data_IF_879786719577
#
_entry.id   IF_879786719577
#
_cell.length_a   1.000
_cell.length_b   1.000
_cell.length_c   1.000
_cell.angle_alpha   90.00
_cell.angle_beta   90.00
_cell.angle_gamma   90.00
#
_symmetry.space_group_name_H-M   'P 1'
#
loop_
_entity.id
_entity.type
_entity.pdbx_description
1 polymer ?
#
# COMPACT_ATOMS: atom_id res chain seq x y z
N UNK A 1 44.19 -48.80 -6.05
CA UNK A 1 43.28 -47.48 -5.55
C UNK A 1 41.98 -47.27 -5.95
N UNK A 2 40.94 -46.88 -5.32
CA UNK A 2 39.57 -46.58 -5.36
C UNK A 2 39.35 -45.80 -4.18
N UNK A 3 39.62 -44.38 -4.51
CA UNK A 3 39.03 -43.52 -4.02
C UNK A 3 37.68 -43.56 -3.93
N UNK A 4 36.81 -43.67 -2.37
CA UNK A 4 35.58 -43.05 -2.42
C UNK A 4 35.01 -41.67 -3.00
N UNK A 5 34.47 -41.28 -3.73
CA UNK A 5 34.21 -40.02 -3.96
C UNK A 5 32.78 -39.56 -2.70
N UNK A 6 32.88 -38.69 -1.39
CA UNK A 6 32.13 -38.18 -1.04
C UNK A 6 30.98 -37.37 -2.14
N UNK A 7 29.63 -38.19 -2.22
CA UNK A 7 28.46 -37.47 -2.26
C UNK A 7 28.66 -36.05 -1.16
N UNK A 8 28.54 -35.36 -1.73
CA UNK A 8 28.25 -33.90 -0.25
C UNK A 8 27.02 -34.03 -0.35
N UNK A 9 25.91 -34.06 0.84
CA UNK A 9 24.67 -33.29 0.97
C UNK A 9 24.92 -32.52 1.16
N UNK A 10 24.32 -31.04 0.12
CA UNK A 10 24.00 -29.74 0.64
C UNK A 10 22.54 -29.83 0.83
N UNK A 11 22.62 -29.72 2.01
CA UNK A 11 21.28 -29.69 3.03
C UNK A 11 20.83 -28.11 2.46
N UNK A 12 20.01 -27.83 1.81
CA UNK A 12 18.96 -27.07 1.24
C UNK A 12 19.00 -26.34 2.34
N UNK A 13 19.44 -25.56 3.08
CA UNK A 13 18.18 -24.93 4.17
C UNK A 13 17.01 -24.14 4.16
N UNK A 14 16.29 -24.51 4.43
CA UNK A 14 14.82 -23.68 3.75
C UNK A 14 15.09 -21.90 4.05
N UNK A 15 15.18 -21.57 2.68
CA UNK A 15 15.28 -19.87 2.95
C UNK A 15 13.80 -19.85 3.94
N UNK A 16 14.29 -18.77 5.47
CA UNK A 16 13.42 -18.18 6.01
C UNK A 16 12.77 -17.17 5.49
N UNK A 17 11.86 -17.54 4.72
CA UNK A 17 10.85 -15.86 4.43
C UNK A 17 11.29 -14.99 5.56
N UNK A 18 12.19 -13.65 5.49
CA UNK A 18 12.56 -12.75 6.65
C UNK A 18 11.38 -12.02 6.42
N UNK A 19 10.44 -11.98 6.61
CA UNK A 19 9.11 -10.97 6.42
C UNK A 19 9.35 -10.04 7.45
N UNK A 20 9.51 -9.19 7.79
CA UNK A 20 9.89 -7.65 8.80
C UNK A 20 9.18 -6.70 8.84
N UNK A 21 7.80 -6.73 8.40
CA UNK A 21 6.22 -6.44 8.88
C UNK A 21 6.02 -6.35 10.12
N UNK A 22 5.76 -5.23 11.27
CA UNK A 22 5.41 -5.63 12.49
C UNK A 22 4.20 -6.25 13.12
N UNK A 23 4.24 -6.90 14.04
CA UNK A 23 3.20 -7.70 13.72
C UNK A 23 2.71 -7.58 15.41
N UNK A 24 3.00 -6.57 16.09
CA UNK A 24 2.61 -6.43 17.76
C UNK A 24 1.63 -5.32 17.54
N UNK A 25 0.61 -5.12 16.71
CA UNK A 25 -0.69 -4.63 16.45
C UNK A 25 -0.83 -3.31 16.63
N UNK A 26 -1.42 -2.38 16.72
CA UNK A 26 -1.42 -1.03 16.05
C UNK A 26 -0.39 -0.48 17.34
N UNK A 27 0.10 0.41 17.26
CA UNK A 27 0.99 1.05 18.34
C UNK A 27 -0.54 1.80 19.15
N UNK A 28 0.37 1.98 20.46
CA UNK A 28 -0.47 2.82 21.45
C UNK A 28 -0.41 4.45 20.91
N UNK A 29 -1.27 4.67 20.94
CA UNK A 29 -1.63 6.54 20.36
C UNK A 29 -1.24 7.37 21.60
N UNK A 30 -0.71 8.19 21.52
CA UNK A 30 -0.29 9.37 22.94
C UNK A 30 -1.40 10.10 22.49
N UNK A 31 -2.13 10.43 22.18
CA UNK A 31 -3.44 11.67 21.99
C UNK A 31 -4.73 11.10 20.78
N UNK A 32 -5.79 11.50 20.86
CA UNK A 32 -6.55 11.49 19.60
C UNK A 32 -6.81 13.03 19.24
N UNK A 33 -6.79 13.41 17.94
CA UNK A 33 -7.64 14.15 16.85
C UNK A 33 -8.42 14.30 15.90
N UNK A 34 -9.74 14.65 15.92
CA UNK A 34 -10.48 14.69 14.89
C UNK A 34 -10.42 16.15 14.37
N UNK A 35 -10.21 15.77 12.65
CA UNK A 35 -10.00 16.86 12.23
C UNK A 35 -11.33 17.44 11.20
N UNK A 36 -11.61 18.45 11.13
CA UNK A 36 -12.81 19.05 10.05
C UNK A 36 -12.60 19.35 9.01
N UNK A 37 -11.48 19.32 8.85
CA UNK A 37 -11.21 19.71 6.97
C UNK A 37 -9.54 18.58 7.05
N UNK A 38 -9.38 18.03 5.67
CA UNK A 38 -8.25 17.52 5.52
C UNK A 38 -6.76 18.30 5.98
N UNK A 39 -5.74 17.60 6.79
CA UNK A 39 -4.52 18.44 7.02
C UNK A 39 -3.51 18.00 5.92
N UNK A 40 -3.17 19.08 5.41
CA UNK A 40 -2.06 19.52 4.48
C UNK A 40 -0.66 19.38 4.82
N UNK A 41 -0.21 18.55 3.91
CA UNK A 41 1.23 18.57 4.45
C UNK A 41 2.38 19.10 3.55
N UNK A 42 2.48 20.66 3.49
CA UNK A 42 2.92 21.35 2.41
C UNK A 42 4.35 20.65 1.60
N UNK A 43 4.61 21.16 0.59
CA UNK A 43 5.72 20.53 -0.15
C UNK A 43 6.91 20.35 0.11
N UNK A 44 7.76 19.20 -0.21
CA UNK A 44 9.19 18.92 0.66
C UNK A 44 9.08 19.00 2.47
N UNK A 45 7.86 19.11 3.33
CA UNK A 45 7.91 19.28 4.32
C UNK A 45 7.51 18.20 5.35
N UNK A 46 8.05 17.91 6.16
CA UNK A 46 7.84 16.62 7.49
C UNK A 46 6.75 16.73 8.33
N UNK A 47 5.44 16.13 8.84
CA UNK A 47 4.63 16.19 9.83
C UNK A 47 4.83 15.02 10.68
N UNK A 48 5.58 14.92 11.69
CA UNK A 48 5.77 14.43 12.58
C UNK A 48 4.91 14.25 13.82
N UNK A 49 4.03 13.34 13.92
CA UNK A 49 2.38 13.30 14.29
C UNK A 49 2.96 13.19 15.91
N UNK A 50 4.00 12.14 16.34
CA UNK A 50 4.40 11.65 17.81
C UNK A 50 3.46 10.48 17.84
N UNK A 51 2.74 9.34 17.19
CA UNK A 51 1.91 8.41 17.39
C UNK A 51 0.58 9.02 17.60
N UNK A 52 0.43 10.39 17.22
CA UNK A 52 -1.55 10.67 17.75
C UNK A 52 -2.15 10.26 16.56
N UNK A 53 -3.18 9.70 17.46
CA UNK A 53 -4.46 9.35 16.38
C UNK A 53 -5.11 10.22 15.63
N UNK A 54 -5.63 9.95 14.10
CA UNK A 54 -6.21 11.69 13.49
C UNK A 54 -7.68 10.35 13.00
N UNK A 55 -8.11 11.24 13.06
CA UNK A 55 -9.46 10.88 12.18
C UNK A 55 -10.27 12.02 11.66
N UNK A 56 -11.68 12.42 10.79
CA UNK A 56 -12.65 12.51 10.56
C UNK A 56 -13.69 13.02 11.41
N UNK A 57 -14.60 12.18 12.37
CA UNK A 57 -15.48 12.20 12.87
C UNK A 57 -16.59 11.64 11.78
N UNK A 58 -16.34 11.00 11.37
CA UNK A 58 -17.52 10.86 10.46
C UNK A 58 -17.05 8.83 10.07
N UNK A 59 -18.64 8.68 9.91
CA UNK A 59 -18.52 6.96 10.08
C UNK A 59 -18.27 6.82 8.58
N UNK A 60 -17.34 5.81 8.19
CA UNK A 60 -17.35 4.96 6.91
C UNK A 60 -18.60 4.48 6.31
N UNK A 61 -18.69 4.81 5.04
CA UNK A 61 -19.99 4.49 4.09
C UNK A 61 -19.93 3.90 2.95
N UNK A 62 -18.35 2.53 3.36
CA UNK A 62 -17.98 1.67 2.38
C UNK A 62 -17.52 2.34 1.40
N UNK A 63 -17.38 1.37 0.66
CA UNK A 63 -16.20 1.85 -1.09
C UNK A 63 -16.95 2.67 -2.05
N UNK A 64 -17.69 3.32 -1.49
CA UNK A 64 -18.00 4.95 -2.15
C UNK A 64 -16.69 5.58 -2.34
N UNK A 65 -16.23 5.67 -4.11
CA UNK A 65 -15.17 6.97 -3.86
C UNK A 65 -15.55 8.07 -3.06
N UNK A 66 -14.53 8.65 -2.17
CA UNK A 66 -14.26 9.41 -1.99
C UNK A 66 -13.69 10.59 -2.69
N UNK A 67 -13.63 11.85 -2.03
CA UNK A 67 -12.65 12.94 -2.75
C UNK A 67 -11.68 13.41 -1.61
N UNK A 68 -11.13 14.24 -2.47
CA UNK A 68 -9.63 14.76 -1.62
C UNK A 68 -10.34 15.80 -0.30
N UNK A 69 -11.59 16.24 0.10
CA UNK A 69 -11.64 17.05 1.03
C UNK A 69 -11.99 15.89 1.89
N UNK A 70 -12.13 14.89 2.22
CA UNK A 70 -12.47 13.71 2.56
C UNK A 70 -11.39 12.81 3.36
N UNK A 71 -10.19 13.43 2.93
CA UNK A 71 -8.98 12.81 3.61
C UNK A 71 -9.10 13.11 5.12
N UNK A 72 -8.29 12.31 5.52
CA UNK A 72 -7.59 12.60 6.81
C UNK A 72 -6.14 13.43 6.76
N UNK A 73 -5.31 13.06 5.36
CA UNK A 73 -4.20 13.97 5.07
C UNK A 73 -3.55 13.70 4.13
N UNK A 74 -3.42 15.42 3.59
CA UNK A 74 -2.65 15.45 2.28
C UNK A 74 -1.85 15.62 2.00
N UNK A 75 -0.79 14.87 1.26
CA UNK A 75 0.74 14.90 1.39
C UNK A 75 0.85 15.52 0.11
N UNK A 76 1.34 17.23 -0.33
CA UNK A 76 1.80 17.71 -1.66
C UNK A 76 3.09 16.97 -1.93
N UNK A 77 3.73 17.36 -2.98
CA UNK A 77 4.75 16.68 -3.61
C UNK A 77 6.13 16.83 -2.37
N UNK A 78 7.32 15.82 -2.54
CA UNK A 78 7.91 15.84 -1.62
C UNK A 78 7.55 15.79 0.12
N UNK A 79 6.39 15.49 0.41
CA UNK A 79 6.24 16.17 1.74
C UNK A 79 6.10 14.43 2.57
N UNK A 80 6.95 14.34 3.67
CA UNK A 80 6.35 13.35 4.46
C UNK A 80 5.52 13.20 5.89
N UNK A 81 4.67 12.13 5.97
CA UNK A 81 4.13 12.04 7.11
C UNK A 81 4.93 10.72 8.05
N UNK A 82 5.01 10.68 9.40
CA UNK A 82 5.38 10.39 10.04
C UNK A 82 4.70 9.79 11.22
N UNK A 83 4.77 8.66 11.91
CA UNK A 83 4.55 8.40 13.46
C UNK A 83 3.10 8.57 13.56
N UNK A 84 1.82 8.29 12.59
CA UNK A 84 0.59 8.16 12.68
C UNK A 84 -0.37 7.40 12.91
N UNK A 85 -1.40 7.31 13.65
CA UNK A 85 -2.41 5.99 13.40
C UNK A 85 -3.63 7.08 12.87
N UNK A 86 -4.30 6.81 11.83
CA UNK A 86 -5.36 7.22 11.33
C UNK A 86 -6.70 5.84 11.54
N UNK A 87 -7.49 6.64 12.41
CA UNK A 87 -8.76 5.91 13.15
C UNK A 87 -9.81 5.87 12.13
N UNK A 88 -10.70 4.51 12.82
CA UNK A 88 -11.92 4.21 11.88
C UNK A 88 -13.13 5.32 11.43
N UNK A 89 -13.03 6.21 12.13
CA UNK A 89 -14.05 7.15 11.58
C UNK A 89 -13.54 8.55 10.54
N UNK A 90 -13.22 7.63 9.34
CA UNK A 90 -12.64 8.57 8.19
C UNK A 90 -13.25 8.00 6.43
N UNK A 91 -13.53 8.51 5.32
CA UNK A 91 -13.71 7.63 4.55
C UNK A 91 -12.72 7.75 3.56
N UNK A 92 -11.69 8.57 3.99
CA UNK A 92 -10.48 8.79 2.54
C UNK A 92 -9.04 8.97 3.77
N UNK A 93 -8.06 8.04 3.53
CA UNK A 93 -7.09 8.18 4.41
C UNK A 93 -6.22 9.34 4.22
N UNK A 94 -4.90 8.57 3.28
CA UNK A 94 -4.12 9.63 2.99
C UNK A 94 -3.98 9.90 1.35
N UNK A 95 -3.59 11.17 0.97
CA UNK A 95 -3.74 11.14 -0.81
C UNK A 95 -2.11 11.81 -0.37
N UNK A 96 -1.41 11.65 -1.60
CA UNK A 96 -0.46 11.76 -2.06
C UNK A 96 -0.39 12.70 -3.43
N UNK A 97 -0.28 13.65 -3.37
CA UNK A 97 -0.66 14.39 -4.36
C UNK A 97 1.17 14.69 -6.22
N UNK A 98 2.05 13.81 -5.59
CA UNK A 98 3.18 13.89 -5.82
C UNK A 98 4.29 12.76 -4.99
N UNK A 99 5.51 12.88 -5.58
CA UNK A 99 6.44 12.08 -4.79
C UNK A 99 5.91 12.39 -3.28
N UNK A 100 5.78 11.25 -2.44
CA UNK A 100 5.83 11.42 -0.98
C UNK A 100 6.50 10.18 -0.27
N UNK A 101 6.55 10.15 1.26
CA UNK A 101 6.99 9.60 2.18
C UNK A 101 6.15 9.12 3.31
N UNK A 102 5.92 7.76 3.45
CA UNK A 102 4.89 7.31 4.76
C UNK A 102 5.70 6.64 5.47
N UNK A 103 6.17 6.82 6.24
CA UNK A 103 7.18 6.60 7.75
C UNK A 103 6.29 5.29 9.14
N UNK A 104 5.91 4.35 9.13
CA UNK A 104 5.33 4.16 10.04
C UNK A 104 3.79 4.85 10.41
N UNK A 105 3.20 4.74 9.47
CA UNK A 105 1.72 5.01 9.14
C UNK A 105 0.45 3.85 9.73
N UNK A 106 -0.02 4.16 10.48
CA UNK A 106 -1.08 2.69 10.66
C UNK A 106 -2.31 3.45 10.35
N UNK A 107 -2.98 2.09 9.84
CA UNK A 107 -5.04 2.53 9.66
C UNK A 107 -5.43 1.06 10.39
N UNK A 108 -6.29 2.24 11.56
CA UNK A 108 -7.24 1.18 12.29
C UNK A 108 -8.18 -0.02 11.59
N UNK A 109 -8.76 0.52 10.88
CA UNK A 109 -9.80 0.71 10.01
C UNK A 109 -9.51 1.39 8.93
N UNK A 110 -9.89 0.69 7.42
CA UNK A 110 -9.98 1.02 6.36
C UNK A 110 -11.42 1.08 5.58
N UNK A 111 -11.65 2.20 5.01
CA UNK A 111 -13.11 2.75 4.84
C UNK A 111 -13.17 1.99 3.19
N UNK A 112 -12.23 3.14 2.74
CA UNK A 112 -12.18 2.61 1.18
C UNK A 112 -10.88 2.00 0.61
N UNK A 113 -10.03 3.08 0.49
CA UNK A 113 -8.42 3.02 0.56
C UNK A 113 -7.89 3.60 2.00
N UNK A 114 -6.34 3.47 2.08
CA UNK A 114 -5.56 3.71 3.07
C UNK A 114 -4.95 4.92 2.53
N UNK A 115 -4.23 4.51 1.45
CA UNK A 115 -3.03 5.18 0.92
C UNK A 115 -3.72 5.59 -0.75
N UNK A 116 -4.04 6.69 -1.16
CA UNK A 116 -3.93 7.12 -2.68
C UNK A 116 -2.83 7.85 -3.26
N UNK A 117 -2.49 7.48 -3.95
CA UNK A 117 -0.88 7.61 -4.92
C UNK A 117 -1.78 8.37 -6.04
N UNK A 118 -2.01 10.00 -6.01
CA UNK A 118 -2.87 10.34 -7.07
C UNK A 118 -1.60 11.59 -7.75
N UNK A 119 -0.42 11.64 -8.00
CA UNK A 119 0.37 12.27 -8.36
C UNK A 119 1.75 11.20 -9.12
N UNK A 120 2.35 11.79 -9.58
CA UNK A 120 3.27 10.69 -10.13
C UNK A 120 4.60 11.21 -9.25
N UNK A 121 5.73 10.42 -9.89
CA UNK A 121 6.96 9.91 -8.75
C UNK A 121 7.46 8.96 -8.05
N UNK A 122 7.70 9.39 -7.06
CA UNK A 122 8.37 8.02 -6.29
C UNK A 122 7.39 8.56 -5.27
N UNK A 123 6.15 6.96 -4.54
CA UNK A 123 5.75 7.16 -2.98
C UNK A 123 6.77 6.04 -2.34
N UNK A 124 7.10 6.62 -1.28
CA UNK A 124 7.72 5.34 -0.22
C UNK A 124 6.64 5.01 0.90
N UNK A 125 6.26 3.69 1.19
CA UNK A 125 5.56 3.49 1.94
C UNK A 125 6.42 2.12 3.31
N UNK A 126 7.05 2.65 4.18
CA UNK A 126 8.02 2.54 5.05
C UNK A 126 7.64 1.88 6.50
N UNK A 127 7.55 0.58 6.91
CA UNK A 127 7.11 0.28 7.66
C UNK A 127 4.90 0.77 8.31
N UNK A 128 4.71 0.83 9.29
CA UNK A 128 3.45 0.86 9.36
C UNK A 128 2.41 -0.25 8.94
N UNK A 129 1.59 -0.27 8.93
CA UNK A 129 0.21 -1.14 8.62
C UNK A 129 -1.13 -0.89 8.37
N UNK A 130 -1.60 -1.35 8.08
CA UNK A 130 -3.45 -1.46 7.92
C UNK A 130 -3.89 -2.82 8.09
N UNK A 131 -5.37 -2.65 8.75
CA UNK A 131 -6.26 -3.39 9.25
C UNK A 131 -7.61 -3.08 8.06
N UNK A 132 -8.44 -3.97 8.22
CA UNK A 132 -9.93 -4.12 7.28
C UNK A 132 -9.95 -3.29 5.81
N UNK A 133 -8.71 -3.66 5.03
CA UNK A 133 -9.26 -3.23 4.15
C UNK A 133 -9.93 -4.02 3.13
N UNK A 134 -11.66 -3.59 2.83
CA UNK A 134 -12.42 -4.52 2.02
C UNK A 134 -12.15 -4.46 0.60
N UNK A 135 -10.87 -4.21 0.05
CA UNK A 135 -10.93 -3.77 -1.46
C UNK A 135 -9.27 -4.13 -1.74
N UNK A 136 -8.92 -2.20 -1.11
CA UNK A 136 -7.36 -2.38 -1.96
C UNK A 136 -6.79 -1.59 -0.06
N UNK A 137 -5.44 -1.55 0.22
CA UNK A 137 -5.22 -0.68 1.37
C UNK A 137 -4.11 0.34 0.20
N UNK A 138 -3.59 0.31 -0.87
CA UNK A 138 -2.89 1.23 -1.69
C UNK A 138 -3.36 0.94 -3.00
N UNK A 139 -4.27 2.49 -3.24
CA UNK A 139 -4.20 2.85 -4.79
C UNK A 139 -3.54 3.71 -5.34
N UNK A 140 -2.88 3.15 -6.21
CA UNK A 140 -1.85 3.99 -7.58
C UNK A 140 -2.52 3.94 -8.67
N UNK A 141 -2.98 5.97 -8.67
CA UNK A 141 -3.41 6.28 -9.67
C UNK A 141 -2.83 7.21 -10.48
N UNK A 142 -1.64 7.97 -9.91
CA UNK A 142 -0.44 8.71 -10.76
C UNK A 142 0.68 7.61 -11.20
N UNK A 143 1.70 8.33 -12.55
CA UNK A 143 2.08 7.55 -13.16
C UNK A 143 3.71 7.89 -12.07
N UNK A 144 4.48 6.93 -11.70
CA UNK A 144 5.48 6.75 -11.17
C UNK A 144 5.73 4.93 -10.38
N UNK A 145 6.32 5.56 -9.33
CA UNK A 145 6.90 4.23 -8.44
C UNK A 145 6.36 4.67 -6.99
N UNK A 146 6.21 2.86 -6.49
CA UNK A 146 5.82 2.86 -5.06
C UNK A 146 6.71 1.73 -4.19
N UNK A 147 7.29 2.11 -3.44
CA UNK A 147 8.00 1.28 -2.53
C UNK A 147 7.53 1.33 -2.02
N UNK A 148 7.38 -0.42 -0.94
CA UNK A 148 6.23 -0.79 0.13
C UNK A 148 7.20 -1.77 0.64
N UNK A 149 7.73 -1.12 2.03
CA UNK A 149 9.62 -1.68 2.55
C UNK A 149 8.38 -1.85 3.98
N UNK A 150 8.66 -3.31 4.67
CA UNK A 150 8.07 -3.69 6.39
C UNK A 150 7.45 -3.43 6.45
N UNK A 151 5.93 -3.29 5.46
CA UNK A 151 4.39 -3.15 6.12
C UNK A 151 3.70 -4.14 6.36
N UNK A 152 3.09 -3.82 7.14
CA UNK A 152 2.18 -4.77 7.62
C UNK A 152 0.57 -4.63 7.28
N UNK A 153 -0.04 -5.74 6.94
CA UNK A 153 -1.56 -6.53 6.30
C UNK A 153 -2.17 -7.50 6.99
N UNK A 154 -3.28 -6.97 7.27
CA UNK A 154 -4.35 -8.14 8.06
C UNK A 154 -5.77 -7.73 7.68
N UNK A 155 -6.33 -8.40 7.36
CA UNK A 155 -7.83 -8.51 6.66
C UNK A 155 -8.12 -7.36 5.12
N UNK A 156 -7.76 -7.77 4.41
CA UNK A 156 -7.45 -7.21 3.19
C UNK A 156 -7.64 -7.64 1.62
N UNK A 157 -8.20 -7.09 0.78
CA UNK A 157 -8.54 -7.26 -0.56
C UNK A 157 -7.42 -7.57 -1.03
N UNK A 158 -6.28 -6.47 -1.28
CA UNK A 158 -4.68 -6.16 -2.30
C UNK A 158 -4.22 -4.91 -1.23
N UNK A 159 -2.98 -5.42 -1.19
CA UNK A 159 -2.12 -4.21 -0.40
C UNK A 159 -2.34 -3.31 -1.29
N UNK A 160 -1.86 -3.71 -2.58
CA UNK A 160 -1.09 -3.04 -3.75
C UNK A 160 -2.13 -3.15 -5.23
N UNK A 161 -2.72 -1.68 -5.23
CA UNK A 161 -2.95 -1.61 -7.06
C UNK A 161 -2.84 -1.10 -7.68
N UNK A 162 -2.27 -1.28 -8.74
CA UNK A 162 -2.03 -0.35 -9.98
C UNK A 162 -3.52 -0.14 -10.55
N UNK A 163 -4.15 1.58 -11.13
CA UNK A 163 -5.49 1.75 -11.63
C UNK A 163 -5.71 1.02 -12.53
N UNK A 164 -6.75 0.47 -12.47
CA UNK A 164 -7.01 -0.45 -13.56
C UNK A 164 -8.14 -0.28 -14.69
N UNK A 165 -8.53 0.95 -14.63
CA UNK A 165 -9.28 1.85 -14.96
C UNK A 165 -9.38 3.47 -15.61
N UNK A 166 -8.16 3.99 -14.70
CA UNK A 166 -7.78 5.07 -14.68
C UNK A 166 -8.02 6.12 -15.90
N UNK A 167 -8.45 6.94 -15.99
CA UNK A 167 -8.39 8.13 -16.79
C UNK A 167 -6.86 8.07 -17.53
N UNK A 168 -6.59 8.33 -18.80
CA UNK A 168 -4.87 8.58 -18.94
C UNK A 168 -4.23 7.77 -18.34
N UNK A 169 -4.31 6.01 -18.53
CA UNK A 169 -3.62 5.73 -17.97
C UNK A 169 -2.00 4.86 -18.15
N UNK A 170 -1.60 4.51 -17.58
CA UNK A 170 -0.12 5.03 -17.47
C UNK A 170 0.73 3.89 -17.44
N UNK A 171 2.02 3.77 -17.56
CA UNK A 171 2.80 2.19 -17.31
C UNK A 171 3.06 2.35 -15.16
N UNK A 172 2.86 1.94 -14.62
CA UNK A 172 3.44 1.89 -13.10
C UNK A 172 4.50 1.09 -12.75
N UNK A 173 4.89 1.43 -11.55
CA UNK A 173 6.24 -0.01 -11.14
C UNK A 173 5.85 -0.02 -9.18
N UNK A 174 6.24 -1.28 -8.72
CA UNK A 174 6.00 -1.24 -7.11
C UNK A 174 7.34 -2.24 -7.47
N UNK A 175 7.82 -1.63 -5.98
CA UNK A 175 8.93 -2.80 -5.44
C UNK A 175 8.34 -2.77 -4.15
N UNK A 176 7.95 -4.41 -3.57
CA UNK A 176 7.63 -4.64 -2.13
C UNK A 176 8.55 -5.60 -1.39
N UNK A 177 9.36 -5.22 -0.63
CA UNK A 177 10.32 -5.79 0.54
C UNK A 177 9.89 -6.21 1.71
N UNK A 178 9.87 -7.40 2.42
CA UNK A 178 9.68 -7.63 4.05
C UNK A 178 8.05 -7.35 4.30
N UNK A 179 7.40 -7.43 3.77
CA UNK A 179 5.96 -7.63 3.53
C UNK A 179 5.39 -8.56 4.55
N UNK A 180 4.48 -8.05 5.48
CA UNK A 180 3.90 -9.18 6.38
C UNK A 180 2.51 -9.29 6.23
N UNK A 181 1.72 -10.06 5.48
CA UNK A 181 0.49 -9.95 5.43
C UNK A 181 0.04 -10.89 5.80
N UNK A 182 -1.59 -11.28 6.08
CA UNK A 182 -2.24 -12.27 7.11
C UNK A 182 -4.03 -11.73 6.60
N UNK A 183 -4.27 -12.93 6.57
CA UNK A 183 -5.98 -12.92 6.05
C UNK A 183 -6.15 -12.46 5.18
N UNK A 184 -5.68 -12.31 3.88
CA UNK A 184 -6.17 -11.33 2.46
C UNK A 184 -5.76 -12.25 1.43
N UNK A 185 -5.87 -11.25 0.24
CA UNK A 185 -6.17 -11.93 -1.29
C UNK A 185 -4.33 -11.58 -1.69
N UNK A 186 -4.59 -10.63 -2.58
CA UNK A 186 -3.41 -10.07 -3.17
C UNK A 186 -2.40 -9.15 -2.75
N UNK A 187 -0.70 -9.63 -3.14
CA UNK A 187 -0.12 -8.48 -2.07
C UNK A 187 -0.29 -7.53 -3.19
N UNK A 188 0.47 -7.44 -4.68
CA UNK A 188 0.40 -6.83 -5.49
C UNK A 188 -0.73 -7.14 -6.66
N UNK A 189 -1.49 -6.32 -7.55
CA UNK A 189 -1.79 -6.02 -8.47
C UNK A 189 -1.56 -4.59 -9.58
N UNK A 190 -1.11 -5.75 -10.62
CA UNK A 190 -0.44 -4.77 -11.54
C UNK A 190 -1.01 -5.21 -13.49
N UNK A 191 -1.17 -4.19 -13.55
CA UNK A 191 -1.65 -3.87 -15.22
C UNK A 191 -0.48 -4.68 -16.46
N UNK A 192 -0.09 -5.48 -16.85
CA UNK A 192 0.87 -6.32 -17.38
C UNK A 192 0.84 -6.19 -18.95
N UNK A 193 -0.32 -6.00 -19.53
CA UNK A 193 -0.97 -5.33 -20.66
C UNK A 193 -0.30 -3.79 -21.21
N UNK A 194 -0.34 -3.13 -19.84
CA UNK A 194 -0.12 -1.83 -19.88
C UNK A 194 1.72 -1.43 -19.88
N UNK A 195 2.21 -2.94 -19.20
CA UNK A 195 3.71 -2.72 -19.05
C UNK A 195 4.14 -1.93 -17.25
N UNK A 196 3.16 -2.30 -16.55
CA UNK A 196 3.27 -2.13 -15.54
C UNK A 196 4.32 -3.25 -14.62
N UNK A 197 5.58 -3.08 -14.04
CA UNK A 197 6.35 -3.71 -13.15
C UNK A 197 6.37 -3.97 -12.12
N UNK A 198 6.05 -4.86 -11.11
CA UNK A 198 6.43 -5.61 -9.92
C UNK A 198 8.23 -6.45 -10.04
N UNK A 199 8.43 -5.83 -8.61
CA UNK A 199 9.91 -6.03 -8.07
C UNK A 199 9.11 -6.37 -6.30
N UNK A 200 9.45 -7.33 -6.08
CA UNK A 200 9.66 -8.23 -4.69
C UNK A 200 10.71 -8.90 -3.94
N UNK A 201 10.44 -9.04 -2.77
CA UNK A 201 11.88 -9.72 -1.90
C UNK A 201 11.47 -10.05 -0.56
N UNK A 202 11.49 -11.23 0.02
CA UNK A 202 10.78 -11.39 1.73
C UNK A 202 9.53 -11.24 2.10
N UNK A 203 8.88 -11.47 1.35
CA UNK A 203 7.00 -10.98 1.56
C UNK A 203 6.37 -12.19 2.54
N UNK A 204 5.73 -12.39 3.44
CA UNK A 204 4.97 -12.94 3.59
C UNK A 204 3.29 -13.00 3.11
N UNK A 205 3.18 -14.16 3.11
CA UNK A 205 1.43 -13.63 2.36
C UNK A 205 0.55 -14.82 2.38
N UNK A 206 -0.74 -14.82 2.54
CA UNK A 206 -1.36 -16.12 2.84
C UNK A 206 -1.81 -16.74 1.02
N UNK A 207 -2.24 -15.98 0.35
CA UNK A 207 -2.64 -16.54 -0.71
C UNK A 207 -1.63 -16.08 -2.40
N UNK A 208 -1.79 -14.58 -2.71
CA UNK A 208 -0.94 -14.16 -4.32
C UNK A 208 0.43 -13.17 -3.91
N UNK A 209 1.46 -13.45 -4.35
CA UNK A 209 2.06 -12.32 -4.36
C UNK A 209 2.07 -11.53 -5.13
N UNK A 210 2.12 -11.77 -6.36
CA UNK A 210 1.63 -10.76 -7.62
C UNK A 210 0.54 -11.24 -8.73
N UNK A 211 -1.02 -10.63 -8.91
CA UNK A 211 -1.80 -11.11 -9.91
C UNK A 211 -1.24 -9.80 -10.73
N UNK A 212 -1.28 -10.52 -12.52
CA UNK A 212 -1.68 -9.83 -13.65
C UNK A 212 -2.91 -8.83 -13.62
N UNK A 213 -3.00 -7.88 -14.54
CA UNK A 213 -4.78 -7.71 -14.73
C UNK A 213 -4.50 -7.15 -16.40
N UNK A 214 -5.28 -7.40 -16.95
CA UNK A 214 -5.48 -6.25 -18.50
C UNK A 214 -6.22 -5.28 -17.95
N UNK A 215 -5.59 -4.33 -17.86
CA UNK A 215 -5.77 -2.67 -17.39
C UNK A 215 -6.56 -1.95 -18.97
N UNK A 216 -7.62 -0.99 -18.62
CA UNK A 216 -7.91 -0.06 -19.91
C UNK A 216 -7.74 1.37 -19.34
N UNK A 217 -8.06 1.98 -20.53
CA UNK A 217 -8.07 3.75 -20.40
C UNK A 217 -9.69 4.15 -20.21
N UNK A 218 -10.23 4.27 -19.11
CA UNK A 218 -11.33 5.22 -19.26
C UNK A 218 -11.92 6.82 -19.72
N UNK A 219 -11.17 6.96 -20.40
CA UNK A 219 -11.00 8.14 -21.32
C UNK A 219 -11.18 7.40 -22.43
N UNK A 220 -11.07 6.32 -22.80
CA UNK A 220 -11.38 6.28 -24.19
C UNK A 220 -12.87 5.32 -24.38
N UNK A 221 -13.55 5.08 -23.12
CA UNK A 221 -14.80 4.32 -22.89
C UNK A 221 -14.74 3.50 -21.78
N UNK A 222 -15.70 3.40 -21.27
CA UNK A 222 -16.21 2.70 -20.11
C UNK A 222 -15.36 1.45 -20.39
N UNK A 223 -15.06 1.02 -19.29
CA UNK A 223 -14.04 -0.69 -19.42
C UNK A 223 -13.96 -0.92 -17.62
N UNK A 224 -13.59 -1.96 -17.73
CA UNK A 224 -13.17 -2.32 -16.22
C UNK A 224 -12.31 -3.80 -16.48
N UNK A 225 -10.51 -3.98 -15.67
CA UNK A 225 -9.91 -4.64 -15.60
C UNK A 225 -10.35 -6.21 -15.17
N UNK A 226 -9.86 -7.03 -16.18
CA UNK A 226 -9.99 -8.00 -15.89
C UNK A 226 -8.56 -8.72 -15.32
N UNK A 227 -8.95 -10.15 -14.65
CA UNK A 227 -7.77 -10.68 -14.30
C UNK A 227 -6.65 -10.98 -15.24
N UNK A 228 -5.81 -11.15 -15.16
CA UNK A 228 -5.00 -12.24 -16.37
C UNK A 228 -4.47 -13.29 -15.72
N UNK A 229 -3.05 -13.47 -16.42
CA UNK A 229 -1.99 -14.28 -15.45
C UNK A 229 -1.53 -13.85 -14.36
N UNK A 230 -1.02 -14.63 -13.23
CA UNK A 230 0.49 -14.37 -12.19
C UNK A 230 1.44 -13.28 -12.90
N UNK A 231 1.94 -12.48 -12.23
CA UNK A 231 3.69 -11.74 -12.17
C UNK A 231 4.30 -12.11 -11.31
#
# INVERSE_FOLDING_TARGET
>A
MHFPSAIALLTALPSVLACKGYTGGLPKHTGTKTLGSPQYIKKGQTFDAGWVKYDRGVKCTGQAEGGEKDTVFVLEDGAKLRNVIIGANQREGVYCLGSCTLEFVWFEDVCEDAISIKGGGTANIIGGGAYKAADKIIQHNGCGHVNIINFYANDYGKVYRSCGNCKGNCRRSVHMEGTTAVNGGELMGINTNLGDKATYSNNCYPKVQCQGYNGCDKGNGACEPTKAGLC
#
